data_IF_690210487805
#
_entry.id   IF_690210487805
#
_cell.length_a   1.000
_cell.length_b   1.000
_cell.length_c   1.000
_cell.angle_alpha   90.00
_cell.angle_beta   90.00
_cell.angle_gamma   90.00
#
_symmetry.space_group_name_H-M   'P 1'
#
loop_
_entity.id
_entity.type
_entity.pdbx_description
1 polymer ?
#
# COMPACT_ATOMS: atom_id res chain seq x y z
N UNK A 1 6.39 41.21 10.91
CA UNK A 1 7.10 40.47 9.90
C UNK A 1 8.00 39.93 10.54
N UNK A 2 7.74 38.81 11.17
CA UNK A 2 7.99 37.73 9.62
C UNK A 2 7.18 36.30 10.12
N UNK A 3 6.33 36.44 8.44
CA UNK A 3 5.32 35.50 7.96
C UNK A 3 6.01 33.98 7.54
N UNK A 4 6.39 32.90 8.97
CA UNK A 4 7.06 32.01 8.26
C UNK A 4 5.95 30.92 7.59
N UNK A 5 6.58 31.30 6.22
CA UNK A 5 5.28 30.60 5.29
C UNK A 5 5.23 29.23 5.21
N UNK A 6 3.79 29.02 4.90
CA UNK A 6 3.18 27.52 5.26
C UNK A 6 4.03 27.05 4.19
N UNK A 7 5.23 26.46 4.23
CA UNK A 7 5.94 25.47 3.30
C UNK A 7 4.80 24.34 2.59
N UNK A 8 4.24 24.08 1.84
CA UNK A 8 3.30 23.28 1.17
C UNK A 8 3.55 21.66 1.07
N UNK A 9 4.36 21.18 2.18
CA UNK A 9 5.01 19.97 1.92
C UNK A 9 4.08 19.62 3.08
N UNK A 10 2.95 18.45 2.38
CA UNK A 10 1.91 17.67 3.16
C UNK A 10 3.38 16.46 3.40
N UNK A 11 3.34 16.75 4.70
CA UNK A 11 4.54 15.71 5.49
C UNK A 11 3.08 14.51 5.65
N UNK A 12 3.44 13.06 5.58
CA UNK A 12 2.90 11.78 5.72
C UNK A 12 3.25 11.37 6.97
N UNK A 13 2.53 12.13 8.06
CA UNK A 13 2.42 11.67 9.61
C UNK A 13 1.89 10.10 9.85
N UNK A 14 3.15 9.32 9.88
CA UNK A 14 2.42 8.29 10.93
C UNK A 14 2.31 8.06 12.13
N UNK A 15 1.98 8.43 12.58
CA UNK A 15 1.26 8.53 14.24
C UNK A 15 0.73 7.07 14.68
N UNK A 16 1.16 6.56 14.93
CA UNK A 16 0.09 5.50 16.68
C UNK A 16 -1.19 6.54 17.06
N UNK A 17 -2.46 5.86 16.63
CA UNK A 17 -3.22 6.83 17.27
C UNK A 17 -3.86 6.28 17.90
N UNK A 18 -3.34 5.15 19.10
CA UNK A 18 -4.00 3.93 19.30
C UNK A 18 -4.79 2.97 18.80
N UNK A 19 -5.16 3.69 17.54
CA UNK A 19 -5.88 2.64 16.27
C UNK A 19 -4.62 2.85 15.19
N UNK A 20 -4.51 1.15 14.57
CA UNK A 20 -3.27 1.53 13.72
C UNK A 20 -3.84 1.28 12.65
N UNK A 21 -4.38 3.22 11.76
CA UNK A 21 -5.04 3.12 10.71
C UNK A 21 -3.91 4.46 9.71
N UNK A 22 -4.14 4.25 9.05
CA UNK A 22 -3.22 5.08 7.64
C UNK A 22 -4.37 5.95 7.18
N UNK A 23 -4.70 7.49 7.29
CA UNK A 23 -5.94 7.85 6.49
C UNK A 23 -5.04 8.71 5.54
N UNK A 24 -5.28 8.72 4.25
CA UNK A 24 -5.27 9.26 3.20
C UNK A 24 -6.10 10.02 3.04
N UNK A 25 -6.09 11.44 2.80
CA UNK A 25 -7.29 12.72 2.51
C UNK A 25 -6.65 13.20 1.25
N UNK A 26 -7.68 13.46 0.49
CA UNK A 26 -7.40 13.82 -1.01
C UNK A 26 -6.06 13.36 -1.89
N UNK A 27 -6.07 12.62 -1.73
CA UNK A 27 -4.93 11.88 -2.40
C UNK A 27 -4.61 10.41 -2.69
N UNK A 28 -4.25 9.64 -3.15
CA UNK A 28 -4.01 8.38 -3.76
C UNK A 28 -2.67 7.79 -3.09
N UNK A 29 -3.14 6.43 -2.49
CA UNK A 29 -1.57 5.22 -2.74
C UNK A 29 -1.53 4.94 -4.13
N UNK A 30 -0.53 4.99 -5.48
CA UNK A 30 -0.15 4.56 -6.13
C UNK A 30 1.04 3.57 -5.71
N UNK A 31 0.68 2.34 -6.24
CA UNK A 31 1.77 1.25 -5.77
C UNK A 31 2.43 0.99 -7.22
N UNK A 32 3.57 0.76 -7.13
CA UNK A 32 4.65 0.77 -8.56
C UNK A 32 4.21 -0.80 -8.99
N UNK A 33 3.28 -0.49 -10.28
CA UNK A 33 2.45 -2.47 -11.33
C UNK A 33 4.05 -2.78 -11.11
N UNK A 34 3.81 -4.53 -10.94
CA UNK A 34 4.96 -5.25 -11.46
C UNK A 34 4.56 -6.43 -11.77
N UNK A 35 5.37 -7.46 -11.91
CA UNK A 35 4.71 -8.81 -12.55
C UNK A 35 6.10 -9.97 -11.87
N UNK A 36 6.68 -9.22 -11.32
CA UNK A 36 7.40 -9.74 -10.10
C UNK A 36 7.49 -9.57 -9.05
N UNK A 37 6.98 -9.67 -8.12
CA UNK A 37 6.63 -9.29 -6.92
C UNK A 37 7.47 -10.60 -6.17
N UNK A 38 7.87 -9.85 -5.23
CA UNK A 38 8.96 -10.41 -3.79
C UNK A 38 8.07 -12.00 -3.91
N UNK A 39 8.38 -12.87 -3.06
CA UNK A 39 8.35 -14.27 -2.69
C UNK A 39 7.38 -14.19 -2.16
N UNK A 40 6.18 -14.33 -1.67
CA UNK A 40 5.13 -14.46 -0.96
C UNK A 40 5.84 -15.54 0.22
N UNK A 41 5.54 -15.10 1.98
CA UNK A 41 6.17 -15.60 2.83
C UNK A 41 5.14 -15.60 3.96
N UNK A 42 5.52 -16.31 5.06
CA UNK A 42 4.74 -15.42 6.78
C UNK A 42 5.54 -14.39 6.62
N UNK A 43 6.64 -13.76 6.75
CA UNK A 43 7.17 -12.43 7.08
C UNK A 43 6.42 -11.46 5.84
N UNK A 44 5.57 -11.69 4.57
CA UNK A 44 5.25 -11.06 4.12
C UNK A 44 3.64 -11.04 4.04
N UNK A 45 3.06 -11.92 5.38
CA UNK A 45 2.05 -11.87 5.21
C UNK A 45 1.35 -10.15 5.58
N UNK A 46 -0.35 -10.23 4.69
CA UNK A 46 -0.55 -8.82 4.51
C UNK A 46 -0.24 -7.96 3.39
N UNK A 47 0.85 -8.29 3.41
CA UNK A 47 1.47 -6.94 1.89
C UNK A 47 0.64 -7.19 0.93
N UNK A 48 0.71 -5.86 0.28
CA UNK A 48 -0.47 -5.74 -1.41
C UNK A 48 1.07 -5.46 -2.44
N UNK A 49 0.02 -5.70 -3.35
CA UNK A 49 1.31 -5.39 -4.58
C UNK A 49 0.15 -5.13 -5.83
N UNK A 50 0.37 -4.37 -6.68
CA UNK A 50 -0.35 -4.45 -8.03
C UNK A 50 0.32 -4.78 -8.73
N UNK A 51 -0.61 -6.34 -9.62
CA UNK A 51 -0.22 -7.07 -11.15
C UNK A 51 -0.39 -6.37 -12.18
N UNK A 52 0.73 -5.61 -12.34
CA UNK A 52 1.14 -5.32 -13.76
C UNK A 52 0.04 -5.96 -15.30
N UNK A 53 0.69 -7.42 -15.48
CA UNK A 53 0.18 -8.31 -16.52
C UNK A 53 -1.89 -8.69 -16.06
N UNK A 54 -2.56 -8.72 -15.29
CA UNK A 54 -4.01 -8.93 -14.30
C UNK A 54 -4.19 -7.95 -14.32
N UNK A 55 -4.19 -6.78 -13.86
CA UNK A 55 -4.20 -5.28 -13.61
C UNK A 55 -5.69 -5.92 -12.05
N UNK A 56 -4.64 -6.48 -11.15
CA UNK A 56 -5.50 -6.82 -10.39
C UNK A 56 -4.66 -6.18 -8.95
N UNK A 57 -5.38 -5.82 -7.68
CA UNK A 57 -4.65 -5.61 -6.37
C UNK A 57 -4.71 -7.22 -5.89
N UNK A 58 -3.20 -7.45 -5.11
CA UNK A 58 -3.06 -8.43 -4.61
C UNK A 58 -2.48 -8.51 -3.44
N UNK A 59 -2.90 -9.12 -2.43
CA UNK A 59 -2.08 -9.46 -0.79
C UNK A 59 -1.61 -11.04 -0.93
N UNK A 60 -0.58 -10.95 -0.03
CA UNK A 60 0.38 -12.38 0.58
C UNK A 60 -0.79 -12.81 1.51
N UNK A 61 -0.92 -13.97 1.33
CA UNK A 61 -1.79 -14.88 2.66
C UNK A 61 -0.55 -15.35 3.79
N UNK A 62 0.54 -15.59 3.55
CA UNK A 62 1.81 -15.68 3.45
C UNK A 62 2.19 -17.22 3.09
N UNK A 63 2.07 -17.29 2.15
CA UNK A 63 2.22 -18.69 1.10
C UNK A 63 1.78 -18.24 -0.05
N UNK A 64 0.98 -17.89 -0.66
CA UNK A 64 0.59 -17.25 -1.99
C UNK A 64 0.11 -15.98 -2.07
N UNK A 65 0.26 -15.55 -3.24
CA UNK A 65 -0.58 -14.16 -3.62
C UNK A 65 -1.85 -14.46 -3.90
N UNK A 66 -2.59 -14.25 -3.43
CA UNK A 66 -3.50 -14.15 -4.29
C UNK A 66 -4.40 -12.52 -4.61
N UNK A 67 -5.64 -12.65 -5.36
CA UNK A 67 -6.30 -11.46 -5.69
C UNK A 67 -7.85 -10.90 -4.60
N UNK A 68 -7.87 -9.59 -4.37
CA UNK A 68 -8.52 -9.18 -3.17
C UNK A 68 -9.83 -9.29 -3.80
N UNK A 69 -10.14 -9.51 -4.98
CA UNK A 69 -11.64 -9.89 -5.28
C UNK A 69 -11.99 -11.20 -5.30
N UNK A 70 -11.09 -12.15 -4.68
CA UNK A 70 -11.32 -13.49 -4.79
C UNK A 70 -11.48 -14.75 -5.85
N UNK A 71 -11.09 -13.84 -7.15
CA UNK A 71 -11.02 -14.50 -8.10
C UNK A 71 -9.68 -15.45 -8.51
N UNK A 72 -9.06 -16.22 -7.64
CA UNK A 72 -7.83 -16.66 -7.74
C UNK A 72 -6.32 -16.56 -7.21
N UNK A 73 -5.38 -17.26 -7.50
CA UNK A 73 -3.77 -16.95 -6.83
C UNK A 73 -3.66 -15.63 -7.88
N UNK A 74 -2.75 -14.69 -7.40
CA UNK A 74 -1.85 -13.80 -8.38
C UNK A 74 -0.55 -14.31 -8.43
#
# INVERSE_FOLDING_TARGET
ADDEGLGIGQHLDIRRDGSDVIRIRDKSLQLVPTDTPPACSANAKGALYYNNGGNRLCYCNGNNWLTVDGANSC
#
